data_IF_025513679059
#
_entry.id   IF_025513679059
#
_cell.length_a   1.000
_cell.length_b   1.000
_cell.length_c   1.000
_cell.angle_alpha   90.00
_cell.angle_beta   90.00
_cell.angle_gamma   90.00
#
_symmetry.space_group_name_H-M   'P 1'
#
loop_
_entity.id
_entity.type
_entity.pdbx_description
1 polymer ?
#
# COMPACT_ATOMS: atom_id res chain seq x y z
N UNK A 1 4.91 8.47 15.43
CA UNK A 1 4.38 8.85 16.49
C UNK A 1 4.82 10.37 17.42
N UNK A 2 3.48 10.84 17.29
CA UNK A 2 3.12 12.12 17.98
C UNK A 2 2.30 11.69 18.94
N UNK A 3 2.52 12.83 20.57
CA UNK A 3 1.76 11.87 21.28
C UNK A 3 0.28 12.97 21.98
N UNK A 4 -1.07 12.07 22.60
CA UNK A 4 -2.25 13.07 22.61
C UNK A 4 -1.39 13.53 24.62
N UNK A 5 -1.40 14.80 23.93
CA UNK A 5 -1.32 16.09 24.68
C UNK A 5 -2.21 15.58 26.27
N UNK A 6 -2.60 15.04 27.36
CA UNK A 6 -2.37 15.18 28.52
C UNK A 6 -2.89 16.67 29.32
N UNK A 7 -3.54 17.13 28.89
CA UNK A 7 -3.52 19.22 29.92
C UNK A 7 -4.72 18.00 31.11
N UNK A 8 -3.38 18.46 32.18
CA UNK A 8 -3.36 18.72 33.80
C UNK A 8 -4.61 19.75 34.13
N UNK A 9 -5.83 19.35 34.43
CA UNK A 9 -6.65 20.52 35.64
C UNK A 9 -6.11 20.96 36.66
N UNK A 10 -5.45 21.91 36.94
CA UNK A 10 -5.65 22.71 38.27
C UNK A 10 -5.86 23.79 38.29
N UNK A 11 -7.42 23.72 39.19
CA UNK A 11 -8.11 25.02 39.60
C UNK A 11 -7.37 25.97 40.52
N UNK A 12 -7.31 27.02 40.55
CA UNK A 12 -7.96 28.61 41.14
C UNK A 12 -8.22 29.91 40.23
N UNK A 13 -9.15 30.33 39.89
CA UNK A 13 -9.51 31.81 39.99
C UNK A 13 -8.76 33.19 39.89
N UNK A 14 -9.09 33.77 38.56
CA UNK A 14 -9.75 35.20 38.28
C UNK A 14 -10.33 35.84 37.13
N UNK A 15 -10.91 36.94 37.25
CA UNK A 15 -12.13 37.24 36.59
C UNK A 15 -12.20 38.46 35.28
N UNK A 16 -12.85 38.37 34.36
CA UNK A 16 -12.95 39.22 33.52
C UNK A 16 -12.42 39.48 32.67
N UNK A 17 -12.27 39.00 31.46
CA UNK A 17 -11.52 39.42 30.37
C UNK A 17 -12.45 38.50 28.82
N UNK A 18 -12.74 39.20 28.10
CA UNK A 18 -13.63 38.73 26.86
C UNK A 18 -12.43 38.13 25.83
N UNK A 19 -12.53 36.87 25.69
CA UNK A 19 -12.53 35.91 24.49
C UNK A 19 -13.13 34.85 24.30
N UNK A 20 -14.36 35.26 23.25
CA UNK A 20 -14.62 34.71 22.66
C UNK A 20 -13.99 33.38 22.07
N UNK A 21 -13.45 32.51 22.84
CA UNK A 21 -13.12 30.96 22.61
C UNK A 21 -14.19 30.66 21.77
N UNK A 22 -13.87 30.31 20.28
CA UNK A 22 -14.70 29.70 19.47
C UNK A 22 -14.00 28.31 19.55
N UNK A 23 -14.66 27.62 21.05
CA UNK A 23 -14.39 26.32 20.90
C UNK A 23 -15.06 25.88 19.63
N UNK A 24 -13.86 25.32 18.90
CA UNK A 24 -14.67 24.30 18.17
C UNK A 24 -14.69 22.86 18.71
N UNK A 25 -16.29 23.11 19.02
CA UNK A 25 -17.29 21.92 19.00
C UNK A 25 -17.00 20.75 17.88
N UNK A 26 -15.77 20.13 18.51
CA UNK A 26 -15.64 18.64 17.76
C UNK A 26 -17.15 18.09 17.87
N UNK A 27 -17.20 17.69 16.95
CA UNK A 27 -18.89 16.73 17.28
C UNK A 27 -18.95 15.74 17.99
N UNK A 28 -19.34 15.60 19.02
CA UNK A 28 -19.54 14.00 19.68
C UNK A 28 -19.14 13.41 18.60
N UNK A 29 -17.52 12.54 18.53
CA UNK A 29 -17.59 11.75 17.71
C UNK A 29 -18.57 9.97 17.28
N UNK A 30 -19.79 9.80 16.91
CA UNK A 30 -20.67 8.86 16.72
C UNK A 30 -20.23 7.65 16.83
N UNK A 31 -20.62 6.94 17.72
CA UNK A 31 -20.88 5.44 18.17
C UNK A 31 -20.61 4.14 17.00
N UNK A 32 -18.91 3.79 16.48
CA UNK A 32 -19.29 2.40 15.33
C UNK A 32 -20.42 1.87 15.38
N UNK A 33 -20.77 1.29 14.48
CA UNK A 33 -21.56 0.63 14.36
C UNK A 33 -21.81 -0.60 13.53
N UNK A 34 -22.12 -1.52 14.40
CA UNK A 34 -22.05 -3.10 13.93
C UNK A 34 -23.19 -3.66 13.73
N UNK A 35 -22.91 -4.27 12.70
CA UNK A 35 -24.84 -4.89 12.14
C UNK A 35 -24.89 -5.95 11.10
N UNK A 36 -25.35 -6.80 11.12
CA UNK A 36 -25.67 -8.01 10.06
C UNK A 36 -26.53 -7.65 8.85
N UNK A 37 -25.92 -7.92 7.89
CA UNK A 37 -27.03 -7.78 6.77
C UNK A 37 -26.85 -9.31 6.24
N UNK A 38 -28.08 -10.32 6.37
CA UNK A 38 -28.03 -11.58 5.54
C UNK A 38 -26.68 -12.60 6.62
N UNK A 39 -25.71 -12.32 5.66
CA UNK A 39 -24.59 -13.21 6.00
C UNK A 39 -23.48 -12.17 5.92
N UNK A 40 -23.56 -10.76 6.10
CA UNK A 40 -22.52 -10.25 6.12
C UNK A 40 -22.25 -9.01 7.27
N UNK A 41 -21.33 -9.06 7.97
CA UNK A 41 -21.30 -8.55 8.94
C UNK A 41 -20.49 -6.73 8.43
N UNK A 42 -21.39 -5.79 9.05
CA UNK A 42 -20.57 -4.40 8.48
C UNK A 42 -20.61 -3.59 9.59
N UNK A 43 -19.07 -3.23 9.55
CA UNK A 43 -18.78 -2.30 10.54
C UNK A 43 -18.81 -1.28 10.03
N UNK A 44 -19.39 -0.28 10.79
CA UNK A 44 -19.52 1.58 10.20
C UNK A 44 -18.65 2.64 11.21
N UNK A 45 -17.52 3.09 11.25
CA UNK A 45 -16.82 3.82 11.37
C UNK A 45 -18.11 5.21 11.50
N UNK A 46 -17.58 6.43 12.10
CA UNK A 46 -17.80 7.74 12.10
C UNK A 46 -17.17 8.92 12.13
N UNK A 47 -17.33 10.00 12.59
CA UNK A 47 -17.01 10.79 12.84
C UNK A 47 -16.04 11.40 13.67
N UNK A 48 -14.30 11.19 13.27
CA UNK A 48 -13.50 11.30 14.58
C UNK A 48 -12.86 10.47 14.18
N UNK A 49 -11.62 10.03 14.88
CA UNK A 49 -10.73 9.02 15.04
C UNK A 49 -11.27 8.06 15.29
N UNK A 50 -11.51 6.88 15.09
CA UNK A 50 -12.05 5.82 15.05
C UNK A 50 -10.97 4.42 15.59
N UNK A 51 -10.37 3.77 16.00
CA UNK A 51 -9.96 2.62 16.87
C UNK A 51 -10.64 1.22 16.82
N UNK A 52 -10.17 0.10 15.81
CA UNK A 52 -10.88 -0.67 15.73
C UNK A 52 -10.38 -2.18 15.39
N UNK A 53 -10.61 -3.30 16.17
CA UNK A 53 -10.12 -4.96 16.20
C UNK A 53 -10.92 -5.79 16.12
N UNK A 54 -11.09 -6.01 14.94
CA UNK A 54 -12.17 -7.15 14.32
C UNK A 54 -11.83 -8.74 14.62
N UNK A 55 -12.19 -9.24 15.68
CA UNK A 55 -11.69 -10.58 15.62
C UNK A 55 -12.95 -11.65 15.78
N UNK A 56 -13.02 -12.00 14.87
CA UNK A 56 -14.10 -13.45 14.26
C UNK A 56 -13.45 -14.80 14.65
N UNK A 57 -13.64 -14.61 16.28
CA UNK A 57 -13.01 -16.10 16.86
C UNK A 57 -14.16 -16.87 16.97
N UNK A 58 -15.56 -17.37 16.69
CA UNK A 58 -16.39 -18.37 16.55
C UNK A 58 -17.67 -17.95 15.24
N UNK A 59 -18.32 -18.91 15.53
CA UNK A 59 -19.37 -18.91 14.36
C UNK A 59 -20.48 -17.93 14.41
N UNK A 60 -20.22 -17.50 15.77
CA UNK A 60 -21.20 -15.87 15.52
C UNK A 60 -20.45 -14.34 15.97
N UNK A 61 -18.79 -14.22 15.14
CA UNK A 61 -18.32 -13.48 15.19
C UNK A 61 -18.60 -12.27 16.00
N UNK A 62 -17.10 -11.89 16.34
CA UNK A 62 -17.08 -10.75 17.79
C UNK A 62 -16.08 -9.72 16.87
N UNK A 63 -17.16 -8.31 17.35
CA UNK A 63 -16.09 -6.96 16.54
C UNK A 63 -15.94 -6.42 18.36
N UNK A 64 -14.62 -6.44 18.02
CA UNK A 64 -13.93 -5.56 19.33
C UNK A 64 -13.47 -4.03 18.82
N UNK A 65 -13.59 -3.21 19.78
CA UNK A 65 -13.26 -1.73 19.43
C UNK A 65 -12.06 -1.70 20.51
N UNK A 66 -10.54 -1.37 20.25
CA UNK A 66 -9.38 -1.57 21.21
C UNK A 66 -9.79 0.13 21.77
N UNK A 67 -9.28 1.11 22.85
CA UNK A 67 -8.32 2.13 23.13
C UNK A 67 -9.63 3.61 22.03
N UNK A 68 -10.67 3.11 21.60
CA UNK A 68 -11.31 4.69 21.66
C UNK A 68 -12.27 5.30 22.37
N UNK A 69 -12.64 6.39 22.97
CA UNK A 69 -12.72 7.04 23.75
C UNK A 69 -14.59 7.16 23.75
N UNK A 70 -15.18 6.05 22.11
CA UNK A 70 -16.13 6.41 21.99
C UNK A 70 -16.82 4.91 21.75
N UNK A 71 -17.97 4.48 22.97
CA UNK A 71 -18.22 3.17 22.87
C UNK A 71 -18.96 2.33 21.50
N UNK A 72 -18.90 1.11 21.14
CA UNK A 72 -19.52 0.37 20.08
C UNK A 72 -20.79 0.18 19.74
N UNK A 73 -21.76 0.23 18.69
CA UNK A 73 -22.63 0.23 18.88
C UNK A 73 -23.69 -0.86 17.79
N UNK A 74 -24.39 -1.72 18.68
CA UNK A 74 -25.04 -3.16 17.94
C UNK A 74 -26.11 -2.67 17.27
N UNK A 75 -25.70 -2.43 15.45
CA UNK A 75 -27.17 -2.11 14.53
C UNK A 75 -27.97 -4.03 14.61
N UNK A 76 -28.85 -3.91 13.77
CA UNK A 76 -29.90 -4.63 13.32
C UNK A 76 -28.64 -6.11 13.40
N UNK A 77 -29.50 -7.38 13.56
CA UNK A 77 -28.76 -8.51 13.74
C UNK A 77 -27.35 -8.84 15.17
N UNK A 78 -27.00 -8.22 15.26
CA UNK A 78 -26.15 -8.04 16.54
C UNK A 78 -26.31 -7.52 17.74
N UNK A 79 -25.35 -7.77 18.84
CA UNK A 79 -26.07 -7.52 20.76
C UNK A 79 -24.60 -7.42 20.89
N UNK A 80 -24.61 -5.87 21.57
CA UNK A 80 -23.54 -5.63 22.67
C UNK A 80 -23.26 -6.51 23.68
N UNK A 81 -22.10 -6.34 23.77
CA UNK A 81 -21.79 -7.66 25.05
C UNK A 81 -21.30 -6.86 26.05
N UNK A 82 -20.12 -5.67 25.65
CA UNK A 82 -19.84 -4.64 26.14
C UNK A 82 -19.57 -3.61 25.81
N UNK A 83 -19.04 -2.23 26.50
CA UNK A 83 -18.71 -0.74 25.71
C UNK A 83 -17.92 -1.20 24.37
N UNK A 84 -17.31 -1.97 24.64
CA UNK A 84 -16.22 -2.11 23.42
C UNK A 84 -16.65 -3.28 23.16
N UNK A 85 -17.40 -3.88 23.14
CA UNK A 85 -17.53 -5.73 22.20
C UNK A 85 -19.07 -5.95 21.56
N UNK A 86 -19.10 -6.07 20.30
CA UNK A 86 -20.74 -6.34 19.86
C UNK A 86 -20.50 -7.99 19.42
N UNK A 87 -21.45 -8.64 19.47
CA UNK A 87 -21.39 -9.96 19.05
C UNK A 87 -22.69 -10.36 17.90
N UNK A 88 -22.53 -10.81 16.06
CA UNK A 88 -23.31 -11.10 15.37
C UNK A 88 -24.12 -12.90 15.24
N UNK A 89 -25.35 -12.63 15.85
CA UNK A 89 -25.65 -14.25 16.28
C UNK A 89 -26.17 -15.19 15.28
N UNK A 90 -25.56 -15.35 13.64
CA UNK A 90 -25.53 -15.78 12.23
C UNK A 90 -24.30 -16.20 11.80
N UNK A 91 -24.05 -17.43 11.20
CA UNK A 91 -23.33 -17.36 10.02
C UNK A 91 -22.61 -16.57 9.54
N UNK A 92 -21.19 -16.25 9.55
CA UNK A 92 -20.74 -15.05 8.49
C UNK A 92 -20.20 -15.32 7.19
N UNK A 93 -20.43 -14.96 6.06
CA UNK A 93 -19.84 -15.17 4.84
C UNK A 93 -19.06 -14.16 4.14
N UNK A 94 -19.18 -12.69 5.31
CA UNK A 94 -18.57 -11.67 4.24
C UNK A 94 -18.43 -10.60 5.38
N UNK A 95 -16.74 -9.69 5.48
CA UNK A 95 -17.21 -8.91 6.41
C UNK A 95 -17.09 -7.54 5.58
N UNK A 96 -17.51 -6.37 5.65
CA UNK A 96 -17.85 -5.23 5.34
C UNK A 96 -17.06 -4.42 6.29
N UNK A 97 -15.96 -3.25 5.95
CA UNK A 97 -15.18 -2.22 7.57
C UNK A 97 -15.60 -1.11 6.55
N UNK A 98 -15.92 0.06 6.73
CA UNK A 98 -16.15 1.59 5.92
C UNK A 98 -15.80 2.36 7.10
N UNK A 99 -14.78 3.15 7.13
CA UNK A 99 -14.40 3.88 7.94
C UNK A 99 -14.90 5.41 7.61
N UNK A 100 -15.27 6.50 8.55
CA UNK A 100 -16.01 8.06 8.32
C UNK A 100 -15.30 9.17 7.96
N UNK A 101 -15.06 9.54 8.70
CA UNK A 101 -13.85 10.85 8.81
C UNK A 101 -13.26 10.99 9.75
N UNK A 102 -11.86 11.12 10.25
CA UNK A 102 -11.41 11.19 11.00
C UNK A 102 -10.23 10.28 10.74
N UNK A 103 -8.43 9.81 11.18
CA UNK A 103 -7.61 9.43 10.94
C UNK A 103 -7.63 8.75 11.89
N UNK A 104 -8.47 6.72 11.06
CA UNK A 104 -8.80 6.01 11.60
C UNK A 104 -8.34 4.51 11.66
N UNK A 105 -8.07 4.18 12.56
CA UNK A 105 -7.40 2.80 12.49
C UNK A 105 -7.72 1.81 12.57
N UNK A 106 -8.09 1.11 11.80
CA UNK A 106 -8.39 -0.33 11.11
C UNK A 106 -7.45 -1.45 11.47
N UNK A 107 -7.30 -1.65 12.76
CA UNK A 107 -5.80 -3.11 12.99
C UNK A 107 -6.39 -4.00 12.57
N UNK A 108 -6.22 -4.84 13.89
CA UNK A 108 -6.04 -6.76 13.43
C UNK A 108 -7.27 -7.62 13.08
N UNK A 109 -7.48 -7.91 11.75
CA UNK A 109 -8.66 -8.47 11.32
C UNK A 109 -8.13 -9.82 11.30
N UNK A 110 -8.56 -10.71 12.78
CA UNK A 110 -7.89 -11.92 12.63
C UNK A 110 -9.29 -12.84 12.58
N UNK A 111 -9.11 -13.64 11.45
CA UNK A 111 -10.03 -14.74 10.94
C UNK A 111 -9.39 -16.73 11.46
N UNK A 112 -9.75 -16.98 12.53
CA UNK A 112 -9.07 -18.18 13.11
C UNK A 112 -9.97 -19.30 12.35
N UNK A 113 -8.92 -20.89 11.52
CA UNK A 113 -9.76 -21.77 11.92
C UNK A 113 -10.51 -22.67 12.40
N UNK A 114 -12.32 -22.90 12.13
CA UNK A 114 -12.18 -23.80 12.29
C UNK A 114 -13.90 -22.73 13.35
N UNK A 115 -13.95 -21.38 13.54
CA UNK A 115 -14.76 -20.16 13.51
C UNK A 115 -15.73 -19.77 12.26
N UNK A 116 -15.15 -19.30 11.41
CA UNK A 116 -16.17 -18.94 10.53
C UNK A 116 -15.37 -19.32 8.93
N UNK A 117 -15.97 -19.82 8.01
CA UNK A 117 -15.97 -19.86 6.73
C UNK A 117 -16.22 -18.59 6.10
N UNK A 118 -15.27 -17.59 5.57
CA UNK A 118 -15.32 -16.91 4.31
C UNK A 118 -15.93 -17.36 3.53
N UNK A 119 -16.85 -16.97 2.66
CA UNK A 119 -16.92 -17.92 1.74
C UNK A 119 -16.80 -16.73 0.05
N UNK A 120 -16.86 -15.04 0.66
CA UNK A 120 -17.05 -13.92 -0.05
C UNK A 120 -15.79 -12.78 0.76
N UNK A 121 -15.53 -11.98 0.25
CA UNK A 121 -14.63 -11.09 0.07
C UNK A 121 -14.26 -10.42 1.45
N UNK A 122 -13.11 -10.12 2.49
CA UNK A 122 -13.36 -9.23 3.31
C UNK A 122 -13.27 -8.06 2.05
N UNK A 123 -13.99 -6.56 2.27
CA UNK A 123 -14.03 -5.03 2.25
C UNK A 123 -13.59 -4.11 3.26
N UNK A 124 -12.30 -3.24 2.61
CA UNK A 124 -12.24 -2.63 4.11
C UNK A 124 -12.40 -1.27 3.09
N UNK A 125 -12.32 -0.15 3.26
CA UNK A 125 -13.09 0.96 2.91
C UNK A 125 -12.29 2.24 3.97
N UNK A 126 -11.28 2.75 3.73
CA UNK A 126 -10.67 3.49 4.98
C UNK A 126 -11.69 4.92 4.75
N UNK A 127 -11.62 5.43 4.06
CA UNK A 127 -12.78 6.84 3.97
C UNK A 127 -11.53 7.97 3.29
N UNK A 128 -11.80 8.57 3.68
CA UNK A 128 -11.45 9.85 3.10
C UNK A 128 -10.02 10.98 3.81
N UNK A 129 -9.99 9.98 4.66
CA UNK A 129 -9.07 11.29 5.65
C UNK A 129 -7.39 10.01 5.90
N UNK A 130 -6.31 10.77 6.90
CA UNK A 130 -5.14 10.08 6.52
C UNK A 130 -5.58 8.42 7.28
N UNK A 131 -5.38 7.74 6.87
CA UNK A 131 -5.95 6.05 8.10
C UNK A 131 -4.52 4.86 8.15
N UNK A 132 -4.77 4.42 8.98
CA UNK A 132 -3.88 2.91 8.73
C UNK A 132 -4.90 2.08 8.96
N UNK A 133 -4.35 1.06 7.88
CA UNK A 133 -5.42 -0.28 7.93
C UNK A 133 -4.07 -1.32 8.28
N UNK A 134 -4.16 -2.56 8.99
CA UNK A 134 -3.54 -3.82 8.67
C UNK A 134 -4.48 -4.78 8.87
N UNK A 135 -4.16 -5.99 7.90
CA UNK A 135 -4.77 -7.45 7.87
C UNK A 135 -4.07 -8.26 8.35
N UNK A 136 -4.23 -8.98 9.40
CA UNK A 136 -3.67 -10.55 9.30
C UNK A 136 -4.40 -11.60 9.49
N UNK A 137 -4.31 -12.52 8.72
CA UNK A 137 -5.40 -13.35 8.08
C UNK A 137 -5.11 -14.37 7.11
N UNK A 138 -5.67 -15.51 7.27
CA UNK A 138 -5.03 -16.83 6.62
C UNK A 138 -6.12 -16.78 5.28
N UNK A 139 -7.03 -15.89 5.30
CA UNK A 139 -8.09 -15.34 4.09
C UNK A 139 -8.80 -14.69 3.61
N UNK A 140 -7.37 -13.56 3.52
CA UNK A 140 -8.12 -12.28 2.69
C UNK A 140 -8.33 -12.08 1.41
N UNK A 141 -9.46 -12.53 0.77
CA UNK A 141 -10.01 -12.85 -0.56
C UNK A 141 -10.65 -11.02 -0.59
N UNK A 142 -10.27 -10.06 -1.19
CA UNK A 142 -10.85 -8.70 -1.52
C UNK A 142 -9.48 -7.42 -1.43
N UNK A 143 -10.43 -6.70 -1.76
CA UNK A 143 -9.63 -4.77 -1.95
C UNK A 143 -9.62 -3.90 -0.73
N UNK A 144 -8.86 -4.25 -0.29
CA UNK A 144 -8.23 -3.04 0.88
C UNK A 144 -8.16 -1.81 0.46
N UNK A 145 -9.53 -0.38 0.77
CA UNK A 145 -9.29 0.53 -0.04
C UNK A 145 -8.81 1.43 0.89
N UNK A 146 -7.80 2.52 0.68
CA UNK A 146 -7.57 3.47 1.46
C UNK A 146 -8.38 4.98 1.07
N UNK A 147 -8.63 4.95 0.21
CA UNK A 147 -9.62 6.57 -0.13
C UNK A 147 -8.95 7.67 -0.60
N UNK A 148 -9.14 8.66 0.11
CA UNK A 148 -8.66 9.63 0.27
C UNK A 148 -8.14 10.02 1.61
N UNK A 149 -6.49 10.91 1.09
CA UNK A 149 -6.11 11.19 2.68
C UNK A 149 -4.19 10.50 2.69
N UNK A 150 -3.78 10.49 3.20
CA UNK A 150 -1.96 9.72 3.30
C UNK A 150 -2.54 8.34 4.20
N UNK A 151 -2.76 7.49 3.39
CA UNK A 151 -3.01 5.86 3.85
C UNK A 151 -1.79 5.75 4.44
N UNK A 152 -1.75 4.30 5.40
CA UNK A 152 -0.83 3.23 5.44
C UNK A 152 -1.62 2.30 5.70
N UNK A 153 -1.65 1.08 4.43
CA UNK A 153 -2.24 0.26 4.34
C UNK A 153 -1.16 -1.02 4.49
N UNK A 154 -1.20 -2.47 5.67
CA UNK A 154 -0.11 -3.17 5.81
C UNK A 154 -0.82 -4.60 5.69
N UNK A 155 -0.40 -5.47 4.63
CA UNK A 155 -1.01 -6.76 4.07
C UNK A 155 -0.36 -8.27 4.21
N UNK A 156 -0.99 -8.77 5.08
CA UNK A 156 -0.40 -9.63 6.38
C UNK A 156 -0.93 -10.88 6.07
N UNK A 157 -1.80 -11.03 4.54
CA UNK A 157 -2.04 -12.14 4.16
C UNK A 157 -1.45 -13.12 2.57
N UNK A 158 -1.70 -14.08 2.89
CA UNK A 158 -0.90 -15.39 2.01
C UNK A 158 -1.59 -15.35 1.03
N UNK A 159 -2.78 -14.86 0.30
CA UNK A 159 -3.94 -15.17 -1.15
C UNK A 159 -3.95 -14.46 -1.81
N UNK A 160 -2.99 -13.37 -2.41
CA UNK A 160 -3.21 -12.09 -3.19
C UNK A 160 -4.16 -11.18 -3.24
N UNK A 161 -4.03 -10.72 -2.10
CA UNK A 161 -4.89 -9.50 -1.20
C UNK A 161 -4.53 -8.27 -2.34
N UNK A 162 -5.46 -7.74 -2.58
CA UNK A 162 -5.07 -6.34 -3.48
C UNK A 162 -5.38 -5.24 -2.35
N UNK A 163 -4.79 -4.05 -2.94
CA UNK A 163 -4.92 -2.92 -1.67
C UNK A 163 -4.57 -1.51 -2.69
N UNK A 164 -5.61 -0.73 -2.59
CA UNK A 164 -5.80 0.64 -3.43
C UNK A 164 -5.58 1.67 -2.66
N UNK A 165 -4.43 2.57 -2.87
CA UNK A 165 -4.15 3.88 -1.72
C UNK A 165 -5.64 4.52 -2.26
N UNK A 166 -5.26 5.14 -3.18
CA UNK A 166 -6.51 6.01 -3.97
C UNK A 166 -5.93 7.49 -3.57
N UNK A 167 -6.35 8.74 -3.30
CA UNK A 167 -5.45 9.63 -3.10
C UNK A 167 -4.82 10.38 -2.22
N UNK A 168 -3.90 10.68 -2.14
CA UNK A 168 -3.03 11.00 -1.07
C UNK A 168 -1.32 10.99 -1.14
N UNK A 169 -0.75 10.30 -0.47
CA UNK A 169 0.62 10.22 -0.67
C UNK A 169 1.00 8.97 0.41
N UNK A 170 0.07 7.66 0.10
CA UNK A 170 0.01 6.38 0.27
C UNK A 170 1.12 5.82 0.69
N UNK A 171 1.23 4.66 1.74
CA UNK A 171 2.31 3.91 2.30
C UNK A 171 1.39 2.69 2.01
N UNK A 172 2.46 1.43 0.93
CA UNK A 172 1.30 0.31 1.22
C UNK A 172 2.37 -1.13 1.24
N UNK A 173 2.10 -1.78 1.99
CA UNK A 173 3.24 -2.88 2.46
C UNK A 173 2.81 -4.29 2.05
N UNK A 174 3.45 -5.23 1.70
CA UNK A 174 3.00 -6.60 1.42
C UNK A 174 3.80 -7.34 1.70
N UNK A 175 3.59 -8.54 2.89
CA UNK A 175 3.71 -9.96 3.38
C UNK A 175 4.21 -11.22 2.53
N UNK A 176 2.62 -11.70 1.82
CA UNK A 176 3.18 -12.22 0.79
C UNK A 176 2.19 -11.63 -0.72
N UNK A 177 1.95 -12.68 -1.62
CA UNK A 177 1.82 -12.30 -3.20
C UNK A 177 1.20 -11.17 -3.38
N UNK A 178 1.25 -10.25 -3.66
CA UNK A 178 -0.27 -9.27 -3.25
C UNK A 178 -0.38 -8.42 -4.91
N UNK A 179 -1.73 -7.56 -5.08
CA UNK A 179 -1.79 -6.67 -5.90
C UNK A 179 -1.49 -5.26 -5.21
N UNK A 180 -0.59 -4.24 -5.43
CA UNK A 180 -0.63 -2.81 -4.65
C UNK A 180 -0.85 -1.71 -5.50
N UNK A 181 -1.99 -0.74 -5.82
CA UNK A 181 -2.00 0.74 -6.50
C UNK A 181 -2.29 1.71 -5.57
N UNK A 182 -1.28 2.39 -5.83
CA UNK A 182 -0.93 3.82 -5.08
C UNK A 182 -2.37 4.73 -5.56
N UNK A 183 -2.22 5.33 -6.73
CA UNK A 183 -3.60 6.02 -6.90
C UNK A 183 -3.02 7.35 -7.40
N UNK A 184 -3.03 8.39 -6.42
CA UNK A 184 -3.21 9.58 -7.33
C UNK A 184 -2.13 10.35 -6.00
N UNK A 185 -0.90 11.28 -6.26
CA UNK A 185 0.28 11.62 -5.26
C UNK A 185 1.13 10.70 -5.69
N UNK A 186 1.72 11.07 -4.53
CA UNK A 186 3.47 10.20 -4.26
C UNK A 186 3.54 9.08 -3.29
N UNK A 187 3.09 8.27 -3.64
CA UNK A 187 2.95 6.68 -3.21
C UNK A 187 4.29 6.06 -2.55
N UNK A 188 3.98 5.00 -1.93
CA UNK A 188 5.49 4.24 -2.05
C UNK A 188 4.86 2.83 -1.58
N UNK A 189 5.29 2.19 -2.33
CA UNK A 189 4.43 0.74 -2.95
C UNK A 189 5.96 -0.61 -2.59
N UNK A 190 5.95 -1.12 -1.19
CA UNK A 190 6.67 -2.71 -1.02
C UNK A 190 5.83 -3.71 -0.97
N UNK A 191 6.26 -4.30 -2.09
CA UNK A 191 6.68 -5.46 -2.41
C UNK A 191 6.67 -6.72 -1.39
N UNK A 192 6.74 -7.74 -1.16
CA UNK A 192 6.63 -9.20 -0.41
C UNK A 192 8.25 -10.17 -0.64
N UNK A 193 8.29 -11.25 -0.56
CA UNK A 193 9.07 -11.99 -1.35
C UNK A 193 8.56 -13.20 -2.20
N UNK A 194 7.40 -12.60 -2.61
CA UNK A 194 6.93 -13.48 -3.71
C UNK A 194 6.67 -12.56 -4.46
N UNK A 195 6.03 -13.33 -5.75
CA UNK A 195 5.37 -12.29 -6.95
C UNK A 195 4.81 -11.66 -7.08
N UNK A 196 5.08 -10.06 -7.15
CA UNK A 196 3.98 -8.77 -6.67
C UNK A 196 3.61 -8.18 -7.79
N UNK A 197 2.34 -7.75 -7.76
CA UNK A 197 2.32 -6.80 -8.94
C UNK A 197 1.64 -5.13 -8.31
N UNK A 198 2.59 -4.66 -8.79
CA UNK A 198 2.83 -2.73 -7.81
C UNK A 198 2.46 -2.24 -8.87
N UNK A 199 1.56 -0.49 -8.92
CA UNK A 199 1.13 0.02 -10.00
C UNK A 199 1.37 1.75 -8.56
N UNK A 200 2.16 2.32 -9.41
CA UNK A 200 2.45 3.33 -8.60
C UNK A 200 1.13 4.91 -9.07
N UNK A 201 0.69 4.52 -10.54
CA UNK A 201 -0.14 5.26 -10.97
C UNK A 201 0.12 6.60 -11.42
N UNK A 202 -0.05 7.88 -10.35
CA UNK A 202 -0.11 8.88 -10.23
C UNK A 202 0.36 9.95 -9.91
N UNK A 203 1.78 10.24 -9.93
CA UNK A 203 2.81 10.82 -8.81
C UNK A 203 4.38 11.04 -8.76
N UNK A 204 4.25 10.80 -7.87
CA UNK A 204 6.32 10.55 -7.57
C UNK A 204 6.37 9.69 -7.08
N UNK A 205 6.61 8.30 -7.21
CA UNK A 205 6.01 7.03 -6.48
C UNK A 205 7.96 6.34 -6.24
N UNK A 206 7.38 5.45 -4.99
CA UNK A 206 8.45 4.74 -4.50
C UNK A 206 7.78 3.21 -4.52
N UNK A 207 8.67 2.45 -5.66
CA UNK A 207 7.81 1.20 -5.77
C UNK A 207 9.58 -0.06 -5.54
N UNK A 208 9.09 -0.69 -4.28
CA UNK A 208 10.42 -1.88 -4.12
C UNK A 208 9.55 -2.98 -4.22
N UNK A 209 9.94 -4.00 -5.27
CA UNK A 209 9.41 -5.52 -5.61
C UNK A 209 9.77 -6.00 -4.44
N UNK A 210 11.20 -6.09 -3.83
CA UNK A 210 11.93 -6.44 -2.59
C UNK A 210 12.37 -7.21 -3.47
N UNK A 211 11.51 -9.35 -3.36
CA UNK A 211 12.15 -10.65 -4.04
C UNK A 211 10.78 -11.03 -4.44
N UNK A 212 10.88 -12.05 -5.20
CA UNK A 212 9.94 -12.60 -6.00
C UNK A 212 9.94 -11.93 -7.61
N UNK A 213 9.42 -12.45 -8.43
CA UNK A 213 9.72 -12.17 -10.09
C UNK A 213 8.01 -11.20 -10.25
N UNK A 214 8.64 -9.95 -10.04
CA UNK A 214 7.47 -9.22 -9.44
C UNK A 214 7.41 -8.22 -10.88
N UNK A 215 6.01 -7.56 -11.03
CA UNK A 215 6.00 -6.69 -12.30
C UNK A 215 5.55 -5.12 -11.46
N UNK A 216 6.36 -3.83 -11.59
CA UNK A 216 6.54 -2.72 -11.54
C UNK A 216 6.15 -1.74 -12.52
N UNK A 217 5.05 -1.41 -12.34
CA UNK A 217 4.39 -0.11 -13.55
C UNK A 217 4.79 1.50 -12.57
N UNK A 218 5.23 2.51 -12.87
CA UNK A 218 5.31 3.77 -12.18
C UNK A 218 4.28 4.75 -12.78
N UNK A 219 3.85 4.09 -14.09
CA UNK A 219 2.63 5.21 -14.87
C UNK A 219 3.33 6.47 -15.35
N UNK A 220 2.92 7.40 -14.09
CA UNK A 220 2.78 9.16 -14.66
C UNK A 220 3.62 9.64 -13.39
N UNK A 221 4.84 9.94 -13.62
CA UNK A 221 5.57 11.24 -12.49
C UNK A 221 7.12 11.33 -12.57
N UNK A 222 7.42 11.08 -11.26
CA UNK A 222 9.16 10.72 -11.52
C UNK A 222 9.42 9.50 -10.44
N UNK A 223 9.40 7.94 -11.22
CA UNK A 223 9.08 7.16 -10.13
C UNK A 223 10.61 6.56 -10.02
N UNK A 224 10.59 6.23 -8.64
CA UNK A 224 11.71 5.31 -8.34
C UNK A 224 11.60 3.26 -8.11
N UNK A 225 12.14 2.99 -9.35
CA UNK A 225 11.80 1.47 -9.24
C UNK A 225 12.63 0.94 -9.16
N UNK A 226 12.84 -0.19 -7.80
CA UNK A 226 13.31 -1.37 -7.39
C UNK A 226 12.28 -2.89 -7.28
N UNK A 227 12.97 -3.66 -8.60
CA UNK A 227 12.72 -4.87 -8.92
C UNK A 227 13.33 -5.89 -7.58
N UNK A 228 14.60 -5.50 -6.99
CA UNK A 228 15.14 -6.03 -6.01
C UNK A 228 15.68 -7.48 -6.34
N UNK A 229 14.94 -8.90 -5.99
CA UNK A 229 15.50 -10.05 -5.97
C UNK A 229 14.33 -11.04 -6.75
N UNK A 230 14.49 -10.86 -8.00
CA UNK A 230 14.22 -11.95 -9.08
C UNK A 230 14.26 -11.60 -10.44
N UNK A 231 13.06 -12.34 -11.20
CA UNK A 231 13.35 -11.81 -12.72
C UNK A 231 12.16 -11.08 -12.92
N UNK A 232 12.82 -9.32 -12.80
CA UNK A 232 11.53 -8.57 -12.83
C UNK A 232 11.34 -8.02 -13.87
N UNK A 233 9.85 -7.27 -14.13
CA UNK A 233 9.60 -6.42 -14.94
C UNK A 233 8.97 -5.12 -14.24
N UNK A 234 9.69 -3.88 -14.69
CA UNK A 234 9.85 -2.95 -14.79
C UNK A 234 9.30 -1.84 -15.51
N UNK A 235 8.42 -0.69 -15.50
CA UNK A 235 8.18 0.18 -16.67
C UNK A 235 7.52 1.71 -16.02
N UNK A 236 9.04 2.46 -16.37
CA UNK A 236 8.91 3.72 -15.85
C UNK A 236 7.24 4.35 -16.39
N UNK A 237 7.31 4.71 -17.55
CA UNK A 237 6.21 5.43 -17.72
C UNK A 237 6.17 6.57 -18.17
N UNK A 238 5.83 7.79 -17.77
CA UNK A 238 5.44 9.09 -18.20
C UNK A 238 6.42 9.70 -17.45
N UNK A 239 7.89 10.26 -17.47
CA UNK A 239 8.39 11.30 -16.83
C UNK A 239 9.80 10.97 -16.91
N UNK A 240 10.70 11.00 -15.51
CA UNK A 240 11.84 10.95 -15.17
C UNK A 240 11.87 10.49 -14.47
N UNK A 241 12.44 8.84 -14.79
CA UNK A 241 11.87 8.01 -13.87
C UNK A 241 13.73 7.09 -13.31
N UNK A 242 13.52 6.37 -12.46
CA UNK A 242 14.95 5.45 -11.48
C UNK A 242 14.59 4.09 -11.55
N UNK A 243 15.20 3.42 -12.53
CA UNK A 243 14.97 1.89 -12.10
C UNK A 243 15.76 1.17 -12.21
N UNK A 244 15.66 0.52 -11.03
CA UNK A 244 17.00 -0.65 -10.85
C UNK A 244 16.18 -2.38 -10.69
N UNK A 245 17.13 -3.26 -11.15
CA UNK A 245 16.52 -4.57 -11.77
C UNK A 245 16.70 -5.30 -9.90
N UNK A 246 17.94 -4.31 -9.25
CA UNK A 246 18.14 -5.02 -8.07
C UNK A 246 19.09 -6.17 -8.44
N UNK A 247 19.55 -6.81 -6.74
CA UNK A 247 20.31 -8.13 -7.06
C UNK A 247 20.01 -9.13 -5.98
N UNK A 248 20.69 -10.41 -6.17
CA UNK A 248 20.20 -11.43 -5.37
C UNK A 248 21.90 -11.42 -5.05
N UNK A 249 22.59 -11.74 -3.49
CA UNK A 249 23.68 -12.23 -3.84
C UNK A 249 23.54 -13.93 -4.05
N UNK A 250 23.92 -14.46 -4.93
CA UNK A 250 23.82 -15.81 -5.31
C UNK A 250 24.37 -16.42 -6.78
N UNK A 251 24.02 -17.44 -6.92
CA UNK A 251 24.60 -17.97 -8.22
C UNK A 251 23.26 -17.74 -9.37
N UNK A 252 23.26 -17.15 -10.47
CA UNK A 252 21.95 -16.23 -11.27
C UNK A 252 22.10 -17.96 -11.93
N UNK A 253 20.55 -18.53 -11.90
CA UNK A 253 20.29 -19.53 -12.62
C UNK A 253 18.76 -19.50 -12.74
N UNK A 254 18.41 -18.50 -13.75
CA UNK A 254 17.32 -17.37 -13.97
C UNK A 254 16.98 -16.94 -15.45
N UNK A 255 15.88 -16.40 -15.66
CA UNK A 255 15.74 -15.16 -17.09
C UNK A 255 16.42 -14.24 -16.42
N UNK A 256 17.00 -13.00 -16.71
CA UNK A 256 16.98 -11.79 -15.96
C UNK A 256 16.09 -10.82 -16.19
N UNK A 257 16.07 -9.50 -15.48
CA UNK A 257 15.06 -8.89 -15.67
C UNK A 257 14.44 -8.02 -16.80
N UNK A 258 13.42 -7.29 -17.07
CA UNK A 258 12.93 -6.46 -17.99
C UNK A 258 12.82 -5.04 -17.52
N UNK A 259 13.48 -3.86 -18.17
CA UNK A 259 13.79 -2.58 -17.59
C UNK A 259 13.82 -1.72 -18.71
N UNK A 260 12.03 -0.87 -18.48
CA UNK A 260 11.90 0.17 -20.15
C UNK A 260 11.45 1.65 -18.88
N UNK A 261 12.34 2.44 -19.58
CA UNK A 261 12.09 3.86 -19.27
C UNK A 261 10.66 4.26 -19.90
N UNK A 262 10.63 4.22 -20.96
CA UNK A 262 9.56 4.83 -21.97
C UNK A 262 8.85 6.50 -21.98
N UNK A 263 8.87 6.97 -21.20
CA UNK A 263 8.89 8.20 -22.24
C UNK A 263 9.68 9.51 -21.14
N UNK A 264 10.91 10.03 -21.23
CA UNK A 264 11.19 11.05 -20.47
C UNK A 264 12.99 11.32 -20.67
N UNK A 265 12.96 11.01 -19.46
CA UNK A 265 14.73 11.32 -19.36
C UNK A 265 15.38 9.97 -18.35
N UNK A 266 15.56 8.83 -18.32
CA UNK A 266 15.44 7.94 -17.45
C UNK A 266 16.93 7.42 -16.54
N UNK A 267 16.40 6.82 -15.77
CA UNK A 267 18.08 6.07 -15.07
C UNK A 267 17.63 5.09 -14.83
N UNK A 268 18.02 4.37 -15.40
CA UNK A 268 18.34 2.60 -15.74
C UNK A 268 19.70 1.83 -15.58
N UNK A 269 19.34 1.24 -14.18
CA UNK A 269 20.42 0.07 -13.63
C UNK A 269 20.17 -1.12 -13.85
N UNK A 270 20.92 -1.82 -14.27
CA UNK A 270 20.56 -3.58 -14.59
C UNK A 270 20.81 -4.64 -13.41
N UNK A 271 20.95 -3.88 -12.62
CA UNK A 271 21.43 -4.57 -11.42
C UNK A 271 22.99 -5.95 -11.55
N UNK A 272 22.89 -6.86 -10.78
CA UNK A 272 24.01 -8.08 -11.32
C UNK A 272 23.72 -9.01 -11.70
N UNK A 273 22.05 -9.38 -12.13
CA UNK A 273 21.83 -10.45 -12.72
C UNK A 273 22.04 -10.39 -14.12
N UNK A 274 22.60 -11.59 -15.19
CA UNK A 274 22.46 -11.68 -16.21
C UNK A 274 21.05 -11.87 -17.21
N UNK A 275 21.52 -11.31 -18.75
CA UNK A 275 20.40 -11.54 -19.31
C UNK A 275 19.12 -10.41 -19.05
N UNK A 276 19.42 -9.29 -18.49
CA UNK A 276 18.62 -8.34 -18.34
C UNK A 276 18.37 -7.59 -19.28
N UNK A 277 17.47 -7.25 -19.95
CA UNK A 277 16.68 -6.62 -21.37
C UNK A 277 16.47 -4.80 -20.73
N UNK A 278 16.84 -4.57 -21.35
CA UNK A 278 17.36 -2.80 -21.09
C UNK A 278 16.78 -2.07 -22.39
N UNK A 279 15.58 -1.28 -22.09
CA UNK A 279 15.28 0.44 -23.37
C UNK A 279 14.62 1.70 -22.39
N UNK A 280 15.84 2.35 -22.98
CA UNK A 280 15.48 3.76 -21.98
C UNK A 280 14.04 3.82 -22.81
N UNK A 281 13.89 4.57 -24.10
CA UNK A 281 12.60 4.54 -24.76
C UNK A 281 12.48 5.75 -25.60
N UNK A 282 11.61 7.17 -25.00
CA UNK A 282 11.94 8.32 -25.80
C UNK A 282 12.81 9.19 -24.93
N UNK A 283 13.48 10.34 -25.40
CA UNK A 283 14.79 11.03 -24.72
C UNK A 283 15.89 10.48 -24.56
N UNK A 284 16.15 11.23 -22.93
CA UNK A 284 17.77 11.34 -22.97
C UNK A 284 18.27 10.28 -21.84
N UNK A 285 18.05 9.03 -22.22
CA UNK A 285 18.51 8.44 -20.85
C UNK A 285 19.62 7.85 -20.35
N UNK A 286 19.82 6.99 -19.45
CA UNK A 286 21.32 6.74 -18.74
C UNK A 286 21.09 5.22 -18.56
N UNK A 287 21.96 4.36 -18.85
CA UNK A 287 21.64 3.06 -19.38
C UNK A 287 23.47 2.30 -18.18
N UNK A 288 23.07 1.90 -17.15
CA UNK A 288 24.14 1.14 -16.66
C UNK A 288 24.01 -0.45 -16.32
N UNK A 289 25.32 -1.21 -16.94
CA UNK A 289 24.83 -2.47 -17.20
C UNK A 289 25.80 -3.42 -16.52
N UNK A 290 26.36 -2.55 -15.61
CA UNK A 290 27.23 -2.68 -14.58
C UNK A 290 28.19 -4.35 -14.69
N UNK A 291 28.83 -4.12 -15.77
CA UNK A 291 30.02 -5.32 -16.25
C UNK A 291 29.85 -6.67 -15.89
N UNK A 292 28.80 -7.31 -15.67
CA UNK A 292 28.48 -8.52 -15.13
C UNK A 292 28.25 -9.76 -15.94
N UNK A 293 27.19 -9.86 -17.13
CA UNK A 293 27.13 -11.19 -17.34
C UNK A 293 25.60 -11.11 -18.34
N UNK A 294 26.40 -10.52 -19.65
CA UNK A 294 25.39 -11.49 -20.75
C UNK A 294 23.94 -10.65 -20.88
N UNK A 295 23.37 -9.38 -20.60
CA UNK A 295 22.15 -8.77 -21.05
C UNK A 295 21.95 -9.27 -22.21
N UNK A 296 21.13 -8.97 -22.46
CA UNK A 296 20.12 -9.72 -23.65
C UNK A 296 19.91 -8.55 -24.70
N UNK A 297 19.93 -7.23 -24.42
CA UNK A 297 19.51 -6.58 -25.49
C UNK A 297 19.97 -4.87 -24.89
N UNK A 298 20.23 -3.84 -24.88
CA UNK A 298 20.29 -2.29 -24.30
C UNK A 298 20.14 -1.69 -25.53
N UNK A 299 18.75 -0.71 -25.20
CA UNK A 299 18.14 0.42 -26.19
C UNK A 299 18.16 1.60 -25.46
N UNK A 300 19.03 2.24 -25.81
CA UNK A 300 19.03 3.83 -25.17
C UNK A 300 18.41 4.58 -25.84
N UNK A 301 17.16 4.37 -26.47
CA UNK A 301 16.13 5.02 -27.62
C UNK A 301 16.55 6.49 -28.33
N UNK A 302 15.27 6.79 -28.91
CA UNK A 302 15.67 7.73 -29.59
C UNK A 302 15.58 9.59 -29.03
N UNK A 303 16.54 10.55 -29.27
CA UNK A 303 16.76 11.64 -28.42
C UNK A 303 18.20 12.40 -29.64
N UNK A 304 18.13 13.69 -29.10
CA UNK A 304 19.58 14.60 -29.53
C UNK A 304 21.08 14.34 -28.75
N UNK A 305 21.29 13.37 -27.55
CA UNK A 305 22.23 13.18 -27.50
C UNK A 305 21.91 11.73 -26.50
N UNK A 306 22.31 10.90 -27.81
CA UNK A 306 22.40 9.11 -27.44
C UNK A 306 22.61 9.04 -26.25
N UNK A 307 21.39 7.74 -25.25
CA UNK A 307 21.78 7.54 -24.04
C UNK A 307 23.44 6.93 -23.68
N UNK A 308 23.92 7.27 -22.61
CA UNK A 308 25.31 7.13 -21.76
C UNK A 308 25.23 5.12 -21.50
N UNK A 309 26.03 4.76 -22.65
CA UNK A 309 26.04 3.43 -22.16
C UNK A 309 27.47 3.31 -21.21
N UNK A 310 27.80 2.94 -20.17
CA UNK A 310 28.75 2.86 -19.15
C UNK A 310 29.37 1.71 -19.06
N UNK A 311 29.12 0.85 -20.33
CA UNK A 311 29.97 -0.33 -20.10
C UNK A 311 29.43 -0.77 -21.52
N UNK A 312 30.67 -1.33 -23.13
CA UNK A 312 31.02 -1.49 -24.07
C UNK A 312 30.51 -3.26 -24.29
N UNK A 313 30.16 -3.90 -23.62
CA UNK A 313 30.33 -5.49 -23.73
C UNK A 313 29.47 -6.10 -24.42
N UNK A 314 28.15 -5.67 -25.04
CA UNK A 314 26.99 -5.86 -25.10
C UNK A 314 26.42 -5.06 -26.88
N UNK A 315 25.56 -5.68 -27.29
CA UNK A 315 24.93 -5.58 -28.70
C UNK A 315 23.94 -4.13 -27.80
N UNK A 316 24.11 -2.73 -28.45
CA UNK A 316 23.72 -1.59 -27.28
C UNK A 316 23.25 -1.16 -29.11
N UNK A 317 22.23 -0.68 -29.10
CA UNK A 317 21.56 0.36 -30.09
C UNK A 317 21.01 1.55 -29.47
N UNK A 318 21.10 2.92 -30.09
CA UNK A 318 20.63 4.48 -30.09
C UNK A 318 21.38 4.78 -28.70
N UNK A 319 23.03 4.32 -28.49
CA UNK A 319 23.41 4.67 -27.43
C UNK A 319 24.84 5.83 -27.71
N UNK A 320 25.03 6.29 -27.40
CA UNK A 320 26.35 7.32 -27.41
C UNK A 320 27.27 6.81 -26.24
N UNK A 321 28.69 5.55 -26.72
CA UNK A 321 29.30 5.65 -26.25
C UNK A 321 30.16 6.65 -25.12
N UNK A 322 30.15 6.54 -23.82
CA UNK A 322 30.76 7.50 -23.01
C UNK A 322 32.18 6.86 -22.75
N UNK A 323 33.05 6.79 -23.41
CA UNK A 323 34.65 6.06 -23.07
C UNK A 323 35.40 7.08 -21.94
N UNK A 324 35.07 6.62 -20.97
CA UNK A 324 35.80 7.28 -19.78
C UNK A 324 37.44 6.93 -19.46
#
# INVERSE_FOLDING_TARGET
>A
MRSPRRILLLGALLPLGLFSSVQEVEAAAAPIVVSLDGTTVVVTGTTGDDVMDIDLRSAKGTVTQHDSPVPISAGPGCATVSNDQVECLATITTLRVTTGRGDDVIGVIEVRPGGVTLTNPIYVDAGPDDDEVTTLGYELYGDVLGGAGADHIELVSNQNPRADGGSGNDELLAFGQAVLEGGSGNDHLGGSLAADVLFGDSGNDVIEGNGGNDLLLGDHGKDQLDGGAGADVAYGGYGNDTIRGGAEPGSFSGAGDELVGNSGKDVIESGARPGTLLRGGEGNDSVNANNGVADRMIDCGEGSQDGVLTDPGEIAYGCEKTLS
#
